data_IF_547952365471
#
_entry.id   IF_547952365471
#
_cell.length_a   1.000
_cell.length_b   1.000
_cell.length_c   1.000
_cell.angle_alpha   90.00
_cell.angle_beta   90.00
_cell.angle_gamma   90.00
#
_symmetry.space_group_name_H-M   'P 1'
#
loop_
_entity.id
_entity.type
_entity.pdbx_description
1 polymer ?
#
# COMPACT_ATOMS: atom_id res chain seq x y z
N UNK A 1 -9.19 11.72 6.14
CA UNK A 1 -9.94 11.05 4.99
C UNK A 1 -9.90 9.85 4.54
N UNK A 2 -11.19 8.89 4.06
CA UNK A 2 -10.76 7.96 3.53
C UNK A 2 -10.82 8.30 2.06
N UNK A 3 -9.43 7.48 1.59
CA UNK A 3 -9.59 7.86 -0.15
C UNK A 3 -10.24 7.05 -0.84
N UNK A 4 -11.45 7.41 -1.86
CA UNK A 4 -12.18 7.14 -2.76
C UNK A 4 -12.12 5.58 -3.09
N UNK A 5 -12.98 4.39 -2.94
CA UNK A 5 -12.78 3.56 -3.43
C UNK A 5 -12.56 3.24 -5.35
N UNK A 6 -11.74 2.79 -5.77
CA UNK A 6 -11.83 2.58 -7.25
C UNK A 6 -12.33 1.01 -7.48
N UNK A 7 -12.98 1.18 -9.02
CA UNK A 7 -13.32 -0.38 -9.16
C UNK A 7 -11.74 -1.06 -10.05
N UNK A 8 -12.17 -1.92 -10.11
CA UNK A 8 -11.53 -2.96 -10.93
C UNK A 8 -10.67 -3.05 -12.03
N UNK A 9 -11.14 -2.62 -12.69
CA UNK A 9 -11.46 -2.13 -14.32
C UNK A 9 -10.51 -0.78 -14.46
N UNK A 10 -10.70 -0.04 -14.14
CA UNK A 10 -10.13 1.98 -13.87
C UNK A 10 -8.76 0.96 -13.41
N UNK A 11 -8.67 0.27 -12.53
CA UNK A 11 -7.48 0.23 -11.75
C UNK A 11 -6.07 -0.83 -11.95
N UNK A 12 -6.84 -1.78 -13.05
CA UNK A 12 -6.27 -2.50 -13.73
C UNK A 12 -5.55 -0.98 -15.25
N UNK A 13 -6.32 -0.38 -15.24
CA UNK A 13 -5.92 0.61 -16.86
C UNK A 13 -4.75 1.66 -16.28
N UNK A 14 -5.26 2.24 -15.09
CA UNK A 14 -4.09 3.06 -14.50
C UNK A 14 -2.92 2.32 -14.28
N UNK A 15 -2.63 1.26 -13.54
CA UNK A 15 -1.58 0.32 -13.13
C UNK A 15 -0.84 -0.03 -14.48
N UNK A 16 -1.47 -0.21 -15.33
CA UNK A 16 -0.49 -1.61 -17.03
C UNK A 16 -0.37 0.28 -17.64
N UNK A 17 -0.75 1.30 -17.54
CA UNK A 17 -0.35 2.89 -17.93
C UNK A 17 0.63 3.28 -17.38
N UNK A 18 1.23 2.72 -15.84
CA UNK A 18 1.94 3.39 -15.45
C UNK A 18 1.74 4.83 -14.62
N UNK A 19 0.33 5.00 -14.70
CA UNK A 19 -0.32 6.10 -14.03
C UNK A 19 -0.24 6.09 -12.70
N UNK A 20 -0.76 4.84 -12.21
CA UNK A 20 -0.14 4.38 -10.56
C UNK A 20 0.25 2.99 -10.44
N UNK A 21 1.14 3.38 -9.26
CA UNK A 21 1.97 1.96 -8.35
C UNK A 21 0.36 1.33 -8.14
N UNK A 22 0.90 0.00 -7.13
CA UNK A 22 0.12 -1.00 -6.44
C UNK A 22 1.00 -0.86 -5.19
N UNK A 23 0.14 -0.93 -4.03
CA UNK A 23 0.49 -0.74 -2.67
C UNK A 23 0.10 -2.26 -1.48
N UNK A 24 0.82 -2.90 -1.95
CA UNK A 24 0.50 -4.25 -1.20
C UNK A 24 0.29 -3.80 0.42
N UNK A 25 -1.09 -3.70 1.04
CA UNK A 25 -0.88 -3.60 2.25
C UNK A 25 -1.15 -4.82 3.29
N UNK A 26 -1.06 -6.11 2.89
CA UNK A 26 -1.90 -7.34 3.27
C UNK A 26 -0.73 -7.40 4.41
N UNK A 27 -1.35 -7.84 5.79
CA UNK A 27 -0.96 -8.23 7.08
C UNK A 27 -0.09 -9.52 6.75
N UNK A 28 0.96 -9.20 7.30
CA UNK A 28 2.57 -10.00 7.82
C UNK A 28 1.84 -11.48 7.92
N UNK A 29 1.12 -11.65 8.59
CA UNK A 29 0.31 -12.56 9.15
C UNK A 29 -0.56 -13.38 7.92
N UNK A 30 -0.93 -12.47 7.13
CA UNK A 30 -1.60 -13.54 6.35
C UNK A 30 -0.93 -13.53 4.36
N UNK A 31 0.39 -12.69 4.57
CA UNK A 31 0.99 -12.38 3.38
C UNK A 31 1.65 -14.06 2.86
N UNK A 32 2.45 -14.38 4.12
CA UNK A 32 2.83 -16.11 3.39
C UNK A 32 1.89 -17.02 3.10
N UNK A 33 0.53 -17.16 3.22
CA UNK A 33 -0.56 -17.86 2.48
C UNK A 33 -1.38 -16.86 1.21
N UNK A 34 -0.65 -15.79 0.87
CA UNK A 34 -1.32 -15.50 -0.30
C UNK A 34 -0.66 -16.18 -1.95
N UNK A 35 -1.30 -16.58 -2.61
CA UNK A 35 -1.07 -17.41 -3.74
C UNK A 35 -0.72 -16.43 -4.84
N UNK A 36 -1.36 -15.33 -4.99
CA UNK A 36 -0.97 -14.62 -5.96
C UNK A 36 -0.90 -13.06 -5.62
N UNK A 37 -0.20 -12.14 -6.38
CA UNK A 37 0.21 -10.65 -6.02
C UNK A 37 0.40 -9.96 -7.10
N UNK A 38 -0.15 -9.01 -7.27
CA UNK A 38 0.37 -8.11 -8.38
C UNK A 38 1.65 -7.76 -8.83
N UNK A 39 2.41 -8.30 -9.71
CA UNK A 39 3.62 -7.71 -10.48
C UNK A 39 4.09 -6.60 -10.04
N UNK A 40 4.99 -6.02 -9.52
CA UNK A 40 5.64 -5.22 -9.28
C UNK A 40 4.83 -4.28 -8.26
N UNK A 41 4.14 -4.63 -7.15
CA UNK A 41 3.73 -3.91 -6.15
C UNK A 41 4.76 -3.68 -5.15
N UNK A 42 4.22 -2.66 -4.71
CA UNK A 42 5.46 -2.41 -3.50
C UNK A 42 5.12 -2.78 -2.45
N UNK A 43 5.49 -3.65 -1.51
CA UNK A 43 4.96 -4.10 -0.20
C UNK A 43 5.33 -3.53 0.91
N UNK A 44 4.11 -2.55 1.16
CA UNK A 44 4.42 -1.69 2.76
C UNK A 44 3.39 -2.45 4.25
N UNK A 45 3.92 -3.33 4.67
CA UNK A 45 3.16 -4.27 6.18
C UNK A 45 2.31 -2.98 6.33
N UNK A 46 1.18 -3.56 7.53
CA UNK A 46 0.36 -1.94 8.32
C UNK A 46 0.74 -2.42 9.58
N UNK A 47 1.55 -3.08 9.95
CA UNK A 47 1.56 -3.46 11.40
C UNK A 47 2.56 -2.41 12.00
N UNK A 48 3.72 -2.07 11.46
CA UNK A 48 4.39 -0.86 12.03
C UNK A 48 3.66 0.25 11.76
N UNK A 49 3.26 0.72 10.74
CA UNK A 49 1.95 2.18 10.69
C UNK A 49 0.94 1.89 11.93
N UNK A 50 0.43 0.67 12.37
CA UNK A 50 -0.67 0.72 13.02
C UNK A 50 -0.19 0.69 14.61
N UNK A 51 0.78 0.13 14.69
CA UNK A 51 1.35 -0.03 16.22
C UNK A 51 2.66 1.41 16.06
N UNK A 52 2.73 2.54 15.35
CA UNK A 52 3.37 3.63 15.75
C UNK A 52 2.54 4.74 16.18
N UNK A 53 1.25 4.42 15.21
CA UNK A 53 0.02 5.33 15.49
C UNK A 53 -0.68 5.21 16.78
N UNK A 54 -1.02 3.57 17.31
CA UNK A 54 -1.17 3.43 18.66
C UNK A 54 -0.62 4.12 19.47
N UNK A 55 0.99 3.74 19.52
CA UNK A 55 1.84 4.52 20.41
C UNK A 55 2.39 6.01 20.49
N UNK A 56 1.26 6.58 19.30
CA UNK A 56 1.47 8.08 19.16
C UNK A 56 2.88 8.45 18.71
N UNK A 57 3.83 7.80 18.17
CA UNK A 57 4.89 8.22 17.64
C UNK A 57 5.01 9.08 16.25
N UNK A 58 6.34 10.33 16.12
CA UNK A 58 6.19 11.17 15.59
C UNK A 58 5.82 10.77 13.74
N UNK A 59 4.89 11.28 13.41
CA UNK A 59 4.50 11.42 12.07
C UNK A 59 5.52 11.25 11.34
N UNK A 60 7.20 11.81 11.04
CA UNK A 60 8.36 11.60 10.45
C UNK A 60 8.82 9.97 10.75
N UNK A 61 8.56 9.63 11.83
CA UNK A 61 9.18 8.33 12.31
C UNK A 61 8.55 7.08 11.04
N UNK A 62 7.17 7.40 11.49
CA UNK A 62 6.75 6.50 10.64
C UNK A 62 6.09 6.39 9.33
N UNK A 63 6.62 7.61 8.92
CA UNK A 63 6.62 7.90 7.40
C UNK A 63 7.65 7.21 6.47
N UNK A 64 8.81 6.53 7.84
CA UNK A 64 9.62 6.10 7.11
C UNK A 64 9.68 4.53 6.45
N UNK A 65 8.17 3.97 7.01
CA UNK A 65 7.72 2.63 6.34
C UNK A 65 7.00 2.94 5.14
N UNK A 66 7.00 4.34 4.66
CA UNK A 66 6.56 4.69 3.12
C UNK A 66 7.72 5.12 2.27
N UNK A 67 8.94 5.42 2.44
CA UNK A 67 10.19 5.76 1.59
C UNK A 67 10.06 5.05 0.46
N UNK A 68 9.66 4.16 0.28
CA UNK A 68 9.91 3.01 -0.97
C UNK A 68 8.43 3.63 -2.24
N UNK A 69 7.81 4.05 -1.27
CA UNK A 69 6.57 4.77 -2.33
C UNK A 69 6.70 5.91 -2.78
N UNK A 70 6.90 6.32 -4.50
CA UNK A 70 6.86 6.99 -4.46
C UNK A 70 6.26 7.92 -4.63
N UNK A 71 6.80 9.65 -4.28
CA UNK A 71 5.89 10.94 -3.34
C UNK A 71 5.06 11.00 -4.86
N UNK A 72 5.51 11.25 -5.92
CA UNK A 72 4.84 11.72 -6.97
C UNK A 72 3.66 11.09 -8.41
N UNK A 73 3.65 9.64 -7.40
CA UNK A 73 2.28 8.66 -8.44
C UNK A 73 1.59 8.50 -7.43
N UNK A 74 0.42 8.46 -8.32
CA UNK A 74 -1.04 7.51 -7.78
C UNK A 74 -0.87 6.08 -7.05
N UNK A 75 -1.57 6.14 -5.77
CA UNK A 75 -1.39 4.89 -4.98
C UNK A 75 -2.14 4.61 -5.41
N UNK A 76 -2.39 2.97 -5.60
CA UNK A 76 -3.86 2.27 -5.23
C UNK A 76 -3.23 1.03 -4.62
N UNK A 77 -3.52 1.24 -3.12
CA UNK A 77 -3.47 -0.05 -1.87
C UNK A 77 -4.85 -0.87 -2.54
N UNK A 78 -4.06 -2.28 -2.15
CA UNK A 78 -4.73 -3.38 -1.73
C UNK A 78 -4.41 -4.19 -0.52
N UNK A 79 -5.48 -5.45 -0.04
CA UNK A 79 -4.99 -6.06 0.65
C UNK A 79 -6.19 -6.99 0.83
N UNK A 80 -5.75 -8.61 0.95
CA UNK A 80 -6.81 -9.71 0.98
C UNK A 80 -8.09 -9.95 2.17
#
# INVERSE_FOLDING_TARGET
MIAPRIDVAAAKAKLDSGEAVALDVTSSLVYPAVSHRLPGAIRVPPEPIIRGLQAARPAAEIARYLESVPPDREIIAYCT
#
